data_IF_852821271087
#
_entry.id   IF_852821271087
#
_cell.length_a   1.000
_cell.length_b   1.000
_cell.length_c   1.000
_cell.angle_alpha   90.00
_cell.angle_beta   90.00
_cell.angle_gamma   90.00
#
_symmetry.space_group_name_H-M   'P 1'
#
loop_
_entity.id
_entity.type
_entity.pdbx_description
1 polymer ?
#
# COMPACT_ATOMS: atom_id res chain seq x y z
N UNK A 1 18.07 -9.03 -4.34
CA UNK A 1 16.29 -8.48 -4.58
C UNK A 1 15.72 -9.12 -4.12
N UNK A 2 14.52 -8.48 -3.60
CA UNK A 2 13.40 -9.53 -2.92
C UNK A 2 12.22 -8.60 -3.66
N UNK A 3 10.99 -9.62 -3.62
CA UNK A 3 10.35 -9.32 -3.79
C UNK A 3 9.05 -9.83 -3.22
N UNK A 4 7.89 -8.76 -3.05
CA UNK A 4 6.79 -9.27 -2.10
C UNK A 4 5.56 -9.00 -3.18
N UNK A 5 4.43 -9.87 -2.85
CA UNK A 5 2.82 -9.52 -2.59
C UNK A 5 1.92 -9.37 -1.72
N UNK A 6 1.15 -8.36 -2.00
CA UNK A 6 0.31 -8.15 -0.37
C UNK A 6 -1.01 -7.40 -1.21
N UNK A 7 -1.52 -6.55 0.03
CA UNK A 7 -2.58 -5.71 0.05
C UNK A 7 -1.92 -4.11 0.35
N UNK A 8 -2.06 -3.45 -0.28
CA UNK A 8 -1.09 -2.31 0.41
C UNK A 8 -2.72 -1.28 1.08
N UNK A 9 -4.08 -1.70 0.20
CA UNK A 9 -5.28 -1.12 0.55
C UNK A 9 -6.48 -2.59 0.72
N UNK A 10 -7.07 -2.35 1.57
CA UNK A 10 -8.74 -2.84 1.99
C UNK A 10 -9.40 -2.27 1.48
N UNK A 11 -10.65 -2.87 0.42
CA UNK A 11 -11.57 -2.08 0.14
C UNK A 11 -13.08 -2.11 1.73
N UNK A 12 -13.72 -1.21 1.58
CA UNK A 12 -15.08 -1.32 2.09
C UNK A 12 -15.12 -1.82 3.86
N UNK A 13 -13.80 -1.51 4.78
CA UNK A 13 -13.27 -1.30 6.12
C UNK A 13 -13.19 -0.18 6.55
N UNK A 14 -13.22 0.05 7.59
CA UNK A 14 -12.89 1.14 8.37
C UNK A 14 -11.47 0.82 8.51
N UNK A 15 -10.39 2.12 8.62
CA UNK A 15 -9.25 1.84 8.79
C UNK A 15 -9.37 2.61 10.67
N UNK A 16 -8.04 2.70 11.10
CA UNK A 16 -8.06 3.36 12.59
C UNK A 16 -7.89 4.69 12.25
N UNK A 17 -8.20 5.43 11.77
CA UNK A 17 -8.56 6.89 11.20
C UNK A 17 -9.54 7.27 10.66
N UNK A 18 -11.03 5.95 11.03
CA UNK A 18 -11.93 6.12 10.45
C UNK A 18 -12.37 6.41 9.03
N UNK A 19 -11.40 5.96 7.92
CA UNK A 19 -11.52 6.33 6.68
C UNK A 19 -12.17 5.06 6.02
N UNK A 20 -12.79 4.56 4.83
CA UNK A 20 -12.82 3.49 4.21
C UNK A 20 -12.45 4.04 2.77
N UNK A 21 -12.01 3.07 2.11
CA UNK A 21 -11.42 3.01 1.09
C UNK A 21 -12.18 2.37 0.14
N UNK A 22 -13.08 2.99 -1.27
CA UNK A 22 -13.92 2.46 -2.14
C UNK A 22 -13.54 1.77 -3.30
N UNK A 23 -13.76 0.51 -3.44
CA UNK A 23 -13.11 0.35 -4.97
C UNK A 23 -13.51 1.22 -6.25
N UNK A 24 -12.67 1.30 -6.81
CA UNK A 24 -12.10 2.33 -7.85
C UNK A 24 -11.75 3.17 -7.25
N UNK A 25 -11.23 3.50 -6.06
CA UNK A 25 -10.21 4.81 -5.66
C UNK A 25 -8.98 4.42 -6.46
N UNK A 26 -8.62 4.24 -6.83
CA UNK A 26 -7.05 3.62 -7.22
C UNK A 26 -7.27 3.21 -9.08
N UNK A 27 -8.29 3.45 -9.70
CA UNK A 27 -8.68 3.75 -11.09
C UNK A 27 -7.14 4.11 -11.95
N UNK A 28 -6.79 5.59 -11.72
CA UNK A 28 -5.82 5.78 -12.45
C UNK A 28 -4.37 5.40 -11.49
N UNK A 29 -3.97 4.81 -10.75
CA UNK A 29 -3.13 4.62 -10.15
C UNK A 29 -1.91 3.77 -10.30
N UNK A 30 -0.95 3.76 -11.27
CA UNK A 30 0.19 3.29 -11.83
C UNK A 30 1.49 2.95 -11.20
N UNK A 31 2.03 1.60 -11.68
CA UNK A 31 3.12 0.72 -10.83
C UNK A 31 4.54 1.47 -10.88
N UNK A 32 4.34 2.05 -12.75
CA UNK A 32 5.60 2.88 -12.72
C UNK A 32 5.78 3.97 -12.12
N UNK A 33 7.28 4.37 -12.11
CA UNK A 33 7.68 5.28 -11.38
C UNK A 33 6.99 5.71 -9.48
N UNK A 34 5.79 4.68 -8.77
CA UNK A 34 5.86 4.42 -7.72
C UNK A 34 7.10 3.86 -6.70
N UNK A 35 7.39 4.61 -5.89
CA UNK A 35 8.49 3.83 -5.01
C UNK A 35 7.78 2.95 -3.74
N UNK A 36 8.49 2.25 -3.09
CA UNK A 36 8.55 1.52 -1.97
C UNK A 36 9.33 2.68 -1.29
N UNK A 37 8.30 3.07 -0.09
CA UNK A 37 9.36 3.40 1.11
C UNK A 37 9.56 3.01 2.43
N UNK A 38 10.21 3.05 3.06
CA UNK A 38 10.24 2.51 4.78
C UNK A 38 9.04 3.92 5.70
N UNK A 39 8.51 2.85 6.21
CA UNK A 39 7.75 4.23 7.38
C UNK A 39 7.13 5.80 7.10
N UNK A 40 6.85 5.61 5.47
CA UNK A 40 5.83 6.74 4.69
C UNK A 40 7.33 7.89 4.58
N UNK A 41 8.66 7.56 4.59
CA UNK A 41 9.72 8.76 4.51
C UNK A 41 10.12 8.60 3.31
N UNK A 42 10.29 9.66 2.50
CA UNK A 42 10.95 9.77 1.52
C UNK A 42 12.08 10.01 0.94
N UNK A 43 12.64 10.34 2.25
CA UNK A 43 14.63 9.98 2.02
C UNK A 43 14.59 8.43 1.80
N UNK A 44 13.75 7.43 2.08
CA UNK A 44 14.34 6.08 2.54
C UNK A 44 13.47 5.39 1.69
N UNK A 45 13.88 5.46 0.55
CA UNK A 45 13.11 4.79 -0.94
C UNK A 45 14.39 3.41 -1.20
N UNK A 46 13.43 2.38 -0.59
CA UNK A 46 13.95 0.91 -0.61
C UNK A 46 13.97 -0.08 -1.61
N UNK A 47 12.95 0.60 -2.74
CA UNK A 47 12.51 -0.43 -3.69
C UNK A 47 11.23 0.52 -4.75
N UNK A 48 10.83 -0.33 -5.78
CA UNK A 48 9.58 0.22 -6.40
C UNK A 48 8.45 -0.82 -6.90
N UNK A 49 7.17 -0.21 -6.88
CA UNK A 49 6.21 -1.11 -7.30
C UNK A 49 6.37 -1.96 -8.56
N UNK A 50 6.24 -3.01 -9.08
CA UNK A 50 6.45 -3.82 -10.06
C UNK A 50 4.91 -3.77 -11.33
N UNK A 51 3.94 -3.96 -10.00
CA UNK A 51 2.67 -4.60 -10.39
C UNK A 51 1.27 -3.51 -9.16
N UNK A 52 0.23 -2.78 -9.87
CA UNK A 52 -0.84 -2.49 -9.25
C UNK A 52 -2.21 -3.04 -9.52
N UNK A 53 -3.02 -3.85 -9.01
CA UNK A 53 -4.24 -4.35 -9.45
C UNK A 53 -5.39 -4.19 -8.08
N UNK A 54 -6.40 -3.21 -8.79
CA UNK A 54 -7.24 -3.73 -7.78
C UNK A 54 -8.41 -5.22 -7.70
N UNK A 55 -8.53 -5.76 -7.22
CA UNK A 55 -9.59 -6.81 -6.25
C UNK A 55 -10.56 -6.79 -5.74
N UNK A 56 -11.42 -8.09 -5.43
CA UNK A 56 -12.31 -7.89 -4.27
C UNK A 56 -12.27 -7.47 -3.17
N UNK A 57 -10.94 -7.69 -2.77
CA UNK A 57 -10.63 -7.24 -1.80
C UNK A 57 -9.51 -5.72 -1.13
N UNK A 58 -8.98 -5.65 -2.53
CA UNK A 58 -8.28 -4.05 -2.22
C UNK A 58 -7.06 -3.54 -3.21
N UNK A 59 -6.27 -2.88 -2.89
CA UNK A 59 -5.41 -2.70 -4.28
C UNK A 59 -4.51 -3.76 -3.49
N UNK A 60 -4.03 -4.88 -4.81
CA UNK A 60 -2.75 -5.85 -4.91
C UNK A 60 -1.56 -5.13 -5.43
N UNK A 61 -0.35 -5.50 -4.16
CA UNK A 61 0.83 -4.71 -5.26
C UNK A 61 1.63 -5.85 -4.77
N UNK A 62 2.72 -5.91 -6.50
CA UNK A 62 3.91 -6.70 -6.13
C UNK A 62 4.91 -5.57 -6.11
N UNK A 63 6.12 -5.63 -5.24
CA UNK A 63 7.01 -5.08 -5.51
C UNK A 63 8.40 -5.40 -5.37
N UNK A 64 9.16 -4.76 -5.79
CA UNK A 64 10.56 -5.34 -5.46
C UNK A 64 11.53 -4.49 -4.46
N UNK A 65 12.13 -5.09 -3.37
CA UNK A 65 12.58 -4.24 -2.46
C UNK A 65 14.02 -4.45 -2.70
N UNK A 66 15.31 -3.40 -2.91
CA UNK A 66 16.16 -3.32 -2.91
C UNK A 66 17.57 -3.06 -2.05
N UNK A 67 16.96 -2.71 -1.06
CA UNK A 67 17.49 -2.16 -0.20
C UNK A 67 17.79 -3.82 0.81
N UNK A 68 19.02 -3.96 1.33
CA UNK A 68 19.21 -4.99 2.17
C UNK A 68 18.70 -5.06 3.00
N UNK A 69 18.45 -4.04 4.23
CA UNK A 69 18.03 -4.40 5.24
C UNK A 69 16.78 -3.82 5.56
N UNK A 70 15.52 -3.44 4.51
CA UNK A 70 14.33 -3.75 4.07
C UNK A 70 13.96 -4.65 3.94
N UNK A 71 15.21 -5.74 3.18
CA UNK A 71 14.91 -7.18 2.65
C UNK A 71 14.88 -8.26 3.87
N UNK A 72 15.80 -7.58 4.46
CA UNK A 72 15.58 -8.71 5.72
C UNK A 72 14.57 -8.66 6.53
N UNK A 73 13.64 -7.34 6.92
CA UNK A 73 12.93 -7.35 7.38
C UNK A 73 11.37 -8.34 6.71
N UNK A 74 11.24 -8.53 5.65
CA UNK A 74 10.12 -8.69 4.97
C UNK A 74 10.04 -10.07 5.22
N UNK A 75 8.23 -10.56 5.87
CA UNK A 75 7.98 -11.63 5.95
C UNK A 75 6.16 -11.35 5.59
N UNK A 76 5.92 -12.48 5.91
CA UNK A 76 4.45 -12.85 5.38
C UNK A 76 3.62 -11.91 6.64
N UNK A 77 3.10 -11.06 6.80
CA UNK A 77 2.28 -10.18 7.74
C UNK A 77 2.62 -8.93 8.06
N UNK A 78 4.08 -8.23 7.55
CA UNK A 78 4.76 -7.34 7.43
C UNK A 78 3.28 -6.02 7.25
N UNK A 79 3.44 -4.95 7.91
CA UNK A 79 2.57 -4.16 7.17
C UNK A 79 3.02 -3.47 6.46
N UNK A 80 1.73 -3.15 5.52
CA UNK A 80 1.80 -2.08 4.13
C UNK A 80 0.96 -0.74 4.48
N UNK A 81 0.96 0.19 4.21
CA UNK A 81 0.48 1.09 3.45
C UNK A 81 0.91 2.10 2.80
N UNK A 82 0.10 2.76 2.61
CA UNK A 82 0.17 3.81 1.35
C UNK A 82 -0.10 5.12 1.58
N UNK A 83 0.83 6.15 1.06
CA UNK A 83 0.77 7.51 0.45
C UNK A 83 -0.34 7.90 -0.32
N UNK A 84 -0.89 8.96 -0.59
CA UNK A 84 -2.37 9.47 -1.01
C UNK A 84 -2.31 10.80 -0.87
N UNK A 85 -3.13 11.29 -2.14
CA UNK A 85 -3.30 12.92 -1.96
C UNK A 85 -5.38 12.32 -2.73
N UNK A 86 -5.84 12.81 -1.27
CA UNK A 86 -7.70 12.66 -1.70
C UNK A 86 -7.79 13.45 -3.23
N UNK A 87 -8.76 13.36 -3.74
CA UNK A 87 -9.32 13.71 -5.17
C UNK A 87 -10.70 13.44 -5.11
N UNK A 88 -11.63 12.71 -4.70
CA UNK A 88 -13.04 12.81 -3.83
C UNK A 88 -13.45 11.63 -2.89
N UNK A 89 -14.23 12.57 -2.15
CA UNK A 89 -14.13 11.50 -0.91
C UNK A 89 -16.02 12.36 -0.42
N UNK A 90 -15.99 11.59 0.34
CA UNK A 90 -17.93 11.43 0.74
C UNK A 90 -17.70 11.28 2.55
N UNK A 91 -18.29 12.69 3.34
CA UNK A 91 -18.51 12.48 4.72
C UNK A 91 -19.59 11.78 5.09
N UNK A 92 -19.70 10.94 6.09
CA UNK A 92 -20.41 10.92 7.04
C UNK A 92 -20.20 10.22 8.33
N UNK A 93 -20.34 9.04 8.46
CA UNK A 93 -20.27 8.49 9.74
C UNK A 93 -18.83 7.99 9.99
N UNK A 94 -18.42 7.72 8.36
CA UNK A 94 -17.00 7.35 7.96
C UNK A 94 -16.19 8.51 6.63
N UNK A 95 -15.34 8.87 7.06
CA UNK A 95 -14.80 9.38 5.30
C UNK A 95 -14.63 8.35 4.27
N UNK A 96 -15.15 8.79 3.38
CA UNK A 96 -15.20 7.45 2.36
C UNK A 96 -14.43 7.84 0.91
N UNK A 97 -13.21 7.59 0.42
CA UNK A 97 -12.51 7.79 -0.37
C UNK A 97 -13.23 6.75 -1.59
N UNK A 98 -13.62 8.34 -2.67
CA UNK A 98 -13.87 7.33 -3.84
C UNK A 98 -12.92 7.62 -4.97
N UNK A 99 -12.13 8.53 -5.02
CA UNK A 99 -10.95 8.32 -5.27
C UNK A 99 -9.54 9.24 -4.80
N UNK A 100 -8.77 8.78 -5.38
CA UNK A 100 -7.35 9.31 -4.71
C UNK A 100 -6.20 8.76 -5.81
N UNK A 101 -4.89 9.77 -5.61
CA UNK A 101 -3.81 9.70 -5.96
C UNK A 101 -2.98 9.03 -5.36
N UNK A 102 -2.55 8.11 -5.52
CA UNK A 102 -1.44 7.20 -4.85
C UNK A 102 -0.15 7.77 -5.45
N UNK A 103 0.95 8.24 -4.23
CA UNK A 103 2.25 8.87 -3.99
C UNK A 103 3.00 7.27 -4.06
N UNK A 104 3.07 6.99 -3.35
CA UNK A 104 3.86 6.13 -2.73
C UNK A 104 2.99 4.35 -1.87
N UNK A 105 4.13 3.89 -2.16
CA UNK A 105 3.31 2.49 -0.80
C UNK A 105 4.75 2.44 0.02
N UNK A 106 4.37 2.09 1.30
CA UNK A 106 5.15 2.12 2.21
C UNK A 106 5.15 0.55 3.08
N UNK A 107 6.52 -0.16 3.65
CA UNK A 107 6.33 -1.06 4.63
C UNK A 107 6.70 -0.35 5.91
N UNK A 108 5.29 -0.69 6.77
CA UNK A 108 5.30 0.21 8.15
C UNK A 108 5.07 -0.78 9.30
N UNK A 109 5.29 -0.79 10.47
CA UNK A 109 5.23 -1.15 11.75
C UNK A 109 4.49 -1.19 11.77
N UNK A 110 3.24 -0.60 11.61
CA UNK A 110 2.05 -0.32 12.21
C UNK A 110 1.01 0.10 11.22
N UNK A 111 0.18 -0.30 10.50
CA UNK A 111 -0.67 -0.34 9.23
C UNK A 111 -1.54 0.45 9.93
N UNK A 112 -2.21 1.62 9.08
CA UNK A 112 -3.66 2.41 9.26
C UNK A 112 -4.73 1.33 9.08
N UNK A 113 -4.27 0.37 8.42
CA UNK A 113 -5.37 -0.64 7.82
C UNK A 113 -4.75 -1.81 8.55
N UNK A 114 -5.54 -2.75 9.91
CA UNK A 114 -4.56 -3.74 9.99
C UNK A 114 -4.56 -4.74 9.53
N UNK A 115 -5.52 -5.18 8.21
CA UNK A 115 -5.53 -6.14 7.32
C UNK A 115 -4.48 -5.84 6.14
N UNK A 116 -3.73 -4.46 5.87
CA UNK A 116 -3.06 -4.23 4.84
C UNK A 116 -1.58 -5.24 5.17
N UNK A 117 -1.39 -6.16 4.46
CA UNK A 117 -0.50 -6.96 5.20
C UNK A 117 0.72 -7.34 3.24
N UNK A 118 1.84 -8.00 4.09
CA UNK A 118 2.53 -8.44 3.08
C UNK A 118 2.50 -9.92 3.31
N UNK A 119 1.46 -10.34 1.75
CA UNK A 119 1.20 -12.15 2.00
C UNK A 119 2.00 -12.81 1.48
N UNK A 120 2.91 -12.80 0.94
CA UNK A 120 4.22 -13.60 0.32
C UNK A 120 5.19 -12.75 -0.25
N UNK A 121 6.48 -13.57 -0.07
CA UNK A 121 7.65 -13.21 -0.48
C UNK A 121 8.57 -14.10 -0.93
N UNK A 122 9.09 -13.54 -2.12
CA UNK A 122 10.43 -13.93 -3.25
C UNK A 122 11.59 -13.29 -3.02
N UNK A 123 12.38 -14.31 -2.46
CA UNK A 123 14.06 -13.74 -1.97
C UNK A 123 15.13 -14.08 -3.09
N UNK A 124 16.09 -13.57 -3.03
CA UNK A 124 17.17 -14.17 -4.20
C UNK A 124 18.06 -14.35 -2.71
#
# INVERSE_FOLDING_TARGET
MTRFAGYAAIFDRPDSGGDIVRRGAFAKARADGTPVLWQHDPAQAIGWVESLAEDANGLRVIADVQDPGAAARLKAGAGLSFGYRVRAAIRGKYREFKQLELIEISLVTHPMQPLARVIAVEGN
#
